data_IF_727678353892
#
_entry.id   IF_727678353892
#
_cell.length_a   1.000
_cell.length_b   1.000
_cell.length_c   1.000
_cell.angle_alpha   90.00
_cell.angle_beta   90.00
_cell.angle_gamma   90.00
#
_symmetry.space_group_name_H-M   'P 1'
#
loop_
_entity.id
_entity.type
_entity.pdbx_description
1 polymer ?
#
# COMPACT_ATOMS: atom_id res chain seq x y z
N UNK A 1 5.70 -23.08 -10.82
CA UNK A 1 6.20 -22.08 -11.32
C UNK A 1 5.45 -21.52 -10.04
N UNK A 2 6.20 -20.18 -9.09
CA UNK A 2 5.85 -19.28 -8.09
C UNK A 2 6.52 -17.73 -8.59
N UNK A 3 5.78 -16.79 -7.58
CA UNK A 3 6.25 -15.85 -7.79
C UNK A 3 5.86 -15.39 -6.28
N UNK A 4 6.38 -13.82 -6.05
CA UNK A 4 6.48 -13.26 -5.05
C UNK A 4 6.34 -12.04 -5.28
N UNK A 5 5.27 -11.11 -4.41
CA UNK A 5 5.00 -9.56 -4.04
C UNK A 5 5.26 -9.29 -2.68
N UNK A 6 5.48 -7.85 -2.93
CA UNK A 6 5.55 -7.25 -1.36
C UNK A 6 4.45 -6.34 -1.43
N UNK A 7 4.47 -6.30 -0.19
CA UNK A 7 3.56 -5.65 0.51
C UNK A 7 3.57 -3.96 0.90
N UNK A 8 2.53 -2.84 0.90
CA UNK A 8 3.65 -1.09 1.19
C UNK A 8 3.25 -0.88 1.99
N UNK A 9 3.65 0.35 2.24
CA UNK A 9 3.51 1.45 2.98
C UNK A 9 3.34 2.97 2.37
N UNK A 10 1.97 3.46 2.58
CA UNK A 10 1.94 5.29 1.90
C UNK A 10 2.73 5.51 3.39
N UNK A 11 3.55 6.59 2.76
CA UNK A 11 4.24 7.41 3.61
C UNK A 11 3.79 8.78 3.54
N UNK A 12 3.56 9.47 2.84
CA UNK A 12 2.61 10.44 2.53
C UNK A 12 1.61 10.38 1.35
N UNK A 13 0.74 11.07 1.48
CA UNK A 13 -0.42 11.27 0.11
C UNK A 13 -1.55 10.79 0.33
N UNK A 14 -1.66 9.78 1.45
CA UNK A 14 -2.97 9.49 1.75
C UNK A 14 -4.22 10.16 1.51
N UNK A 15 -5.50 9.64 1.21
CA UNK A 15 -6.83 10.59 0.48
C UNK A 15 -6.09 11.50 -0.42
N UNK A 16 -5.10 12.37 -0.26
CA UNK A 16 -5.42 13.64 -1.18
C UNK A 16 -4.82 13.14 -2.62
N UNK A 17 -4.07 11.73 -2.89
CA UNK A 17 -4.49 10.83 -4.22
C UNK A 17 -5.13 11.20 -4.93
N UNK A 18 -6.28 10.90 -4.22
CA UNK A 18 -7.48 10.82 -5.03
C UNK A 18 -8.27 12.39 -6.35
N UNK A 19 -7.24 13.21 -5.29
CA UNK A 19 -7.85 14.71 -5.62
C UNK A 19 -6.58 14.80 -6.65
N UNK A 20 -5.31 14.59 -6.94
CA UNK A 20 -4.97 14.62 -7.99
C UNK A 20 -3.38 15.01 -7.50
N UNK A 21 -3.54 15.08 -5.69
CA UNK A 21 -2.17 15.36 -5.67
C UNK A 21 -1.25 14.37 -5.23
N UNK A 22 0.18 14.73 -4.71
CA UNK A 22 1.33 13.85 -4.41
C UNK A 22 1.17 12.47 -3.35
N UNK A 23 1.58 11.51 -4.16
CA UNK A 23 1.43 10.50 -2.99
C UNK A 23 2.97 10.06 -3.00
N UNK A 24 3.78 9.46 -2.29
CA UNK A 24 4.92 8.73 -1.80
C UNK A 24 4.12 7.41 -0.98
N UNK A 25 5.07 6.23 -1.41
CA UNK A 25 4.86 4.78 -1.02
C UNK A 25 6.31 3.92 -1.20
N UNK A 26 6.13 3.05 -0.32
CA UNK A 26 7.76 1.92 -0.34
C UNK A 26 7.12 0.98 -0.37
N UNK A 27 7.73 -0.41 -0.65
CA UNK A 27 7.72 -1.99 -0.84
C UNK A 27 7.97 -2.00 0.54
N UNK A 28 7.64 -3.03 1.51
CA UNK A 28 8.09 -3.55 2.47
C UNK A 28 8.31 -4.99 2.12
N UNK A 29 9.54 -5.68 3.09
CA UNK A 29 10.12 -7.07 3.43
C UNK A 29 8.77 -8.13 4.03
N UNK A 30 7.84 -7.70 3.93
CA UNK A 30 6.09 -8.60 4.02
C UNK A 30 5.90 -8.88 2.16
N UNK A 31 5.93 -10.23 2.46
CA UNK A 31 5.64 -10.33 0.93
C UNK A 31 4.30 -11.54 0.78
N UNK A 32 3.61 -11.56 -0.13
CA UNK A 32 2.50 -12.44 -0.33
C UNK A 32 3.71 -13.35 -1.55
N UNK A 33 3.50 -14.74 -1.49
CA UNK A 33 3.83 -15.76 -2.70
C UNK A 33 2.55 -16.40 -3.31
N UNK A 34 2.69 -16.81 -4.36
CA UNK A 34 1.71 -18.01 -4.91
C UNK A 34 2.49 -19.12 -5.78
N UNK A 35 2.02 -20.24 -5.39
CA UNK A 35 2.69 -21.09 -6.21
C UNK A 35 1.79 -21.81 -7.27
N UNK A 36 1.98 -22.08 -8.54
CA UNK A 36 0.76 -22.58 -8.99
C UNK A 36 1.29 -23.92 -10.01
N UNK A 37 0.75 -24.90 -9.94
CA UNK A 37 1.09 -26.29 -10.57
C UNK A 37 -0.27 -26.75 -11.15
N UNK A 38 0.08 -27.40 -12.71
CA UNK A 38 -1.26 -27.93 -13.46
C UNK A 38 -2.07 -28.51 -12.26
N UNK A 39 -3.44 -28.96 -12.77
CA UNK A 39 -4.65 -29.44 -12.34
C UNK A 39 -5.80 -29.87 -13.12
N UNK A 40 -6.55 -30.93 -12.43
CA UNK A 40 -7.83 -31.29 -13.65
C UNK A 40 -8.93 -29.98 -13.06
N UNK A 41 -8.57 -29.18 -12.27
CA UNK A 41 -9.75 -28.22 -11.88
C UNK A 41 -9.16 -27.14 -11.05
N UNK A 42 -9.87 -26.22 -10.83
CA UNK A 42 -9.33 -24.84 -10.66
C UNK A 42 -9.27 -25.18 -8.70
N UNK A 43 -8.79 -25.00 -8.03
CA UNK A 43 -8.32 -25.02 -6.67
C UNK A 43 -7.12 -24.34 -6.03
N UNK A 44 -7.64 -23.68 -4.70
CA UNK A 44 -6.97 -22.61 -4.24
C UNK A 44 -6.56 -23.15 -2.57
N UNK A 45 -5.23 -23.91 -2.09
CA UNK A 45 -5.33 -24.23 -0.48
C UNK A 45 -5.62 -25.65 -0.45
N UNK A 46 -6.23 -25.90 -1.38
CA UNK A 46 -6.78 -27.69 -1.17
C UNK A 46 -8.40 -27.00 -1.03
N UNK A 47 -9.01 -25.95 -1.31
CA UNK A 47 -10.80 -25.61 -1.35
C UNK A 47 -10.75 -25.48 -2.89
N UNK A 48 -12.21 -24.77 -2.82
CA UNK A 48 -12.25 -24.17 -3.56
C UNK A 48 -12.15 -22.68 -4.17
N UNK A 49 -12.03 -22.27 -5.82
CA UNK A 49 -11.02 -20.93 -5.97
C UNK A 49 -12.46 -19.91 -5.76
N UNK A 50 -13.44 -20.46 -5.67
CA UNK A 50 -14.83 -19.22 -5.73
C UNK A 50 -15.26 -18.98 -4.51
N UNK A 51 -14.39 -19.65 -3.19
CA UNK A 51 -14.74 -19.06 -1.81
C UNK A 51 -14.18 -17.81 -1.72
N UNK A 52 -14.98 -16.41 -1.03
CA UNK A 52 -15.09 -15.30 -1.28
C UNK A 52 -13.48 -14.87 -0.86
N UNK A 53 -12.81 -15.77 0.42
CA UNK A 53 -11.37 -15.35 0.24
C UNK A 53 -10.48 -15.22 -0.89
N UNK A 54 -11.08 -15.78 -1.71
CA UNK A 54 -10.06 -15.87 -2.81
C UNK A 54 -10.25 -15.31 -4.20
N UNK A 55 -11.22 -13.82 -3.55
CA UNK A 55 -11.83 -13.58 -5.07
C UNK A 55 -10.93 -12.13 -6.01
N UNK A 56 -9.54 -11.94 -4.83
CA UNK A 56 -8.69 -11.65 -6.41
C UNK A 56 -7.69 -12.52 -6.94
N UNK A 57 -7.90 -13.57 -6.41
CA UNK A 57 -7.20 -14.54 -7.24
C UNK A 57 -8.23 -14.77 -8.39
N UNK A 58 -9.23 -15.07 -8.01
CA UNK A 58 -9.94 -15.29 -9.10
C UNK A 58 -10.43 -14.58 -10.08
N UNK A 59 -10.39 -13.37 -10.00
CA UNK A 59 -10.44 -12.15 -10.51
C UNK A 59 -8.69 -11.97 -11.58
N UNK A 60 -7.76 -12.17 -10.86
CA UNK A 60 -6.45 -12.60 -11.53
C UNK A 60 -6.15 -13.46 -12.27
N UNK A 61 -7.32 -14.35 -12.10
CA UNK A 61 -7.02 -15.70 -13.32
C UNK A 61 -7.78 -15.28 -14.37
N UNK A 62 -8.99 -14.37 -14.54
CA UNK A 62 -9.66 -14.04 -15.68
C UNK A 62 -8.91 -13.03 -16.55
N UNK A 63 -7.45 -12.61 -15.87
CA UNK A 63 -6.81 -11.78 -16.85
C UNK A 63 -5.91 -11.86 -17.75
N UNK A 64 -5.55 -13.29 -17.46
CA UNK A 64 -4.45 -13.91 -17.58
C UNK A 64 -4.80 -15.30 -18.94
N UNK A 65 -4.37 -15.40 -19.74
CA UNK A 65 -4.77 -16.47 -20.87
C UNK A 65 -3.86 -17.51 -20.26
N UNK A 66 -4.76 -18.77 -19.84
CA UNK A 66 -4.23 -20.19 -19.01
C UNK A 66 -4.17 -21.45 -20.04
N UNK A 67 -3.22 -22.27 -19.90
CA UNK A 67 -3.54 -23.42 -20.93
C UNK A 67 -4.33 -24.47 -20.41
N UNK A 68 -5.15 -24.36 -19.24
CA UNK A 68 -5.68 -25.05 -18.55
C UNK A 68 -5.52 -24.79 -16.71
N UNK A 69 -6.94 -25.13 -15.78
CA UNK A 69 -6.67 -25.21 -14.74
C UNK A 69 -6.21 -25.48 -13.75
N UNK A 70 -5.37 -24.78 -12.73
CA UNK A 70 -4.54 -24.91 -11.96
C UNK A 70 -4.63 -25.22 -10.57
N UNK A 71 -3.95 -25.72 -9.32
CA UNK A 71 -3.73 -25.72 -8.38
C UNK A 71 -2.81 -24.56 -7.76
N UNK A 72 -3.53 -23.63 -7.12
CA UNK A 72 -2.74 -22.39 -6.63
C UNK A 72 -2.25 -22.57 -5.10
N UNK A 73 -1.46 -22.28 -4.44
CA UNK A 73 -1.48 -22.25 -3.17
C UNK A 73 -0.70 -20.70 -2.86
N UNK A 74 -1.37 -19.95 -1.89
CA UNK A 74 -1.30 -18.91 -1.49
C UNK A 74 -0.57 -18.33 -0.21
N UNK A 75 0.57 -18.11 -0.14
CA UNK A 75 1.25 -17.86 0.94
C UNK A 75 1.16 -16.30 1.21
N UNK A 76 0.61 -15.75 2.34
CA UNK A 76 1.11 -14.26 2.75
C UNK A 76 1.43 -14.17 4.44
N UNK A 77 2.63 -13.21 4.41
CA UNK A 77 2.81 -12.46 5.29
C UNK A 77 2.59 -11.07 5.69
N UNK A 78 1.79 -10.52 4.44
CA UNK A 78 1.49 -9.09 4.81
C UNK A 78 -0.41 -9.68 5.35
N UNK A 79 -0.28 -8.68 6.77
CA UNK A 79 -1.64 -8.91 7.20
C UNK A 79 -2.84 -7.98 6.50
N UNK A 80 -3.96 -8.69 6.81
CA UNK A 80 -4.99 -8.82 5.97
C UNK A 80 -5.67 -7.48 6.88
N UNK A 81 -6.82 -6.47 6.33
CA UNK A 81 -7.42 -5.09 6.73
C UNK A 81 -6.11 -4.45 7.42
N UNK A 82 -4.96 -4.37 7.67
CA UNK A 82 -4.01 -3.66 8.27
C UNK A 82 -3.70 -2.44 7.58
N UNK A 83 -4.13 -2.50 6.15
CA UNK A 83 -3.51 -1.19 5.69
C UNK A 83 -2.00 -1.34 4.83
N UNK A 84 -2.04 -2.53 4.70
CA UNK A 84 -0.46 -3.14 3.95
C UNK A 84 -0.31 -3.52 2.91
N UNK A 85 -1.27 -3.38 2.19
CA UNK A 85 -1.19 -3.83 0.50
C UNK A 85 -1.22 -5.10 0.58
N UNK A 86 -2.36 -5.96 1.39
CA UNK A 86 -2.30 -7.50 1.27
C UNK A 86 -2.95 -7.88 0.18
N UNK A 87 -4.26 -7.53 -0.30
CA UNK A 87 -5.09 -7.58 -1.46
C UNK A 87 -4.16 -7.68 -2.85
N UNK A 88 -3.48 -5.97 -3.05
CA UNK A 88 -2.01 -6.11 -3.71
C UNK A 88 -1.06 -7.14 -4.04
N UNK A 89 -0.60 -7.24 -2.81
CA UNK A 89 0.37 -8.41 -2.45
C UNK A 89 0.01 -9.78 -3.48
N UNK A 90 -1.05 -10.03 -3.19
CA UNK A 90 -1.50 -11.13 -3.58
C UNK A 90 -1.61 -11.64 -4.80
N UNK A 91 -2.94 -10.22 -5.52
CA UNK A 91 -2.76 -10.11 -6.77
C UNK A 91 -1.56 -10.11 -7.82
N UNK A 92 -0.83 -9.17 -7.72
CA UNK A 92 0.34 -9.11 -7.80
C UNK A 92 0.91 -10.65 -8.31
N UNK A 93 1.38 -10.99 -6.88
CA UNK A 93 1.94 -12.57 -6.91
C UNK A 93 0.59 -13.61 -7.74
N UNK A 94 -0.18 -13.30 -7.60
CA UNK A 94 -1.12 -14.55 -8.62
C UNK A 94 -0.64 -14.10 -10.27
N UNK A 95 -0.97 -12.76 -10.60
CA UNK A 95 -0.55 -12.24 -12.35
C UNK A 95 0.71 -12.83 -12.37
N UNK A 96 1.74 -12.47 -11.59
CA UNK A 96 3.26 -13.06 -11.65
C UNK A 96 3.28 -13.97 -11.70
N UNK A 97 3.04 -14.86 -11.25
CA UNK A 97 2.84 -16.77 -11.19
C UNK A 97 2.68 -17.00 -12.40
N UNK A 98 1.09 -16.12 -12.77
CA UNK A 98 0.41 -16.81 -14.55
C UNK A 98 1.45 -16.46 -15.22
N UNK A 99 1.41 -15.33 -15.64
CA UNK A 99 2.93 -14.64 -16.33
C UNK A 99 3.89 -15.42 -16.65
N UNK A 100 4.48 -15.72 -15.62
CA UNK A 100 5.37 -16.44 -15.08
C UNK A 100 5.54 -17.52 -15.95
N UNK A 101 4.39 -18.58 -15.77
CA UNK A 101 4.34 -19.64 -16.60
C UNK A 101 4.30 -19.60 -18.24
N UNK A 102 3.95 -18.43 -18.54
CA UNK A 102 3.87 -17.85 -20.23
C UNK A 102 5.25 -17.56 -20.48
N UNK A 103 6.24 -17.31 -19.55
CA UNK A 103 7.24 -16.99 -19.90
C UNK A 103 8.07 -15.52 -19.65
N UNK A 104 7.31 -14.82 -18.91
CA UNK A 104 8.11 -13.38 -18.64
C UNK A 104 7.15 -12.85 -17.92
N UNK A 105 7.48 -11.88 -16.74
CA UNK A 105 7.31 -10.91 -15.57
C UNK A 105 7.74 -9.60 -16.25
N UNK A 106 6.37 -8.75 -16.34
CA UNK A 106 6.44 -7.46 -16.59
C UNK A 106 5.88 -6.86 -16.01
N UNK A 107 6.60 -6.18 -15.20
CA UNK A 107 5.94 -5.34 -13.81
C UNK A 107 5.07 -4.55 -14.14
N UNK A 108 5.23 -3.77 -15.34
CA UNK A 108 3.80 -2.72 -16.19
C UNK A 108 3.03 -3.28 -16.19
N UNK A 109 2.96 -4.90 -16.88
CA UNK A 109 1.68 -5.40 -17.59
C UNK A 109 0.86 -5.71 -15.91
N UNK A 110 1.62 -6.27 -14.91
CA UNK A 110 1.05 -6.64 -13.94
C UNK A 110 0.20 -5.74 -13.25
N UNK A 111 1.37 -4.61 -13.11
CA UNK A 111 0.35 -3.41 -12.31
C UNK A 111 -0.56 -3.07 -12.81
N UNK A 112 -0.71 -2.70 -14.18
CA UNK A 112 -2.45 -2.55 -14.67
C UNK A 112 -3.53 -3.61 -14.77
N UNK A 113 -3.03 -4.92 -14.88
CA UNK A 113 -3.93 -5.76 -14.37
C UNK A 113 -4.39 -6.16 -13.53
N UNK A 114 -3.20 -5.47 -12.33
CA UNK A 114 -3.64 -5.67 -11.28
C UNK A 114 -4.66 -4.74 -10.33
N UNK A 115 -4.62 -3.76 -10.59
CA UNK A 115 -4.92 -2.43 -10.58
C UNK A 115 -6.47 -2.39 -11.23
N UNK A 116 -6.71 -3.04 -12.43
CA UNK A 116 -8.17 -3.77 -12.92
C UNK A 116 -8.98 -4.49 -12.07
N UNK A 117 -7.98 -5.90 -11.28
CA UNK A 117 -8.91 -6.39 -10.50
C UNK A 117 -9.01 -6.08 -9.49
N UNK A 118 -8.10 -5.00 -8.47
CA UNK A 118 -8.66 -4.69 -7.29
C UNK A 118 -10.29 -3.60 -7.63
N UNK A 119 -9.95 -2.64 -8.82
CA UNK A 119 -11.11 -1.74 -9.19
C UNK A 119 -12.51 -2.75 -9.30
N UNK A 120 -12.29 -4.09 -10.48
CA UNK A 120 -13.19 -4.61 -10.64
C UNK A 120 -13.88 -5.15 -9.05
N UNK A 121 -12.75 -5.94 -8.41
CA UNK A 121 -13.45 -6.42 -7.21
C UNK A 121 -13.73 -5.32 -5.69
N UNK A 122 -13.45 -3.81 -5.30
CA UNK A 122 -13.53 -3.18 -4.95
C UNK A 122 -14.73 -2.18 -5.32
N UNK A 123 -15.03 -2.10 -6.69
CA UNK A 123 -15.68 -1.24 -7.20
C UNK A 123 -14.88 0.31 -7.28
N UNK A 124 -13.98 0.31 -6.92
CA UNK A 124 -12.61 1.99 -7.00
C UNK A 124 -11.64 1.60 -6.39
N UNK A 125 -10.78 1.36 -7.36
CA UNK A 125 -9.11 1.35 -6.57
C UNK A 125 -8.37 2.89 -7.27
N UNK A 126 -7.01 2.75 -5.81
CA UNK A 126 -6.27 3.49 -6.28
C UNK A 126 -4.70 2.79 -7.28
N UNK A 127 -4.14 3.23 -8.08
CA UNK A 127 -2.97 1.95 -8.57
C UNK A 127 -2.17 2.11 -7.78
N UNK A 128 -1.46 2.76 -6.39
CA UNK A 128 -0.68 3.24 -5.73
C UNK A 128 -0.28 1.63 -5.09
N UNK A 129 -1.11 1.07 -4.64
CA UNK A 129 -0.75 -0.41 -4.21
C UNK A 129 -0.25 -1.82 -5.00
N UNK A 130 -0.89 -1.64 -6.25
CA UNK A 130 -0.80 -3.02 -7.11
C UNK A 130 0.96 -1.94 -7.62
N UNK A 131 0.93 -1.03 -8.05
CA UNK A 131 2.04 -0.68 -8.67
C UNK A 131 3.39 -0.59 -7.57
N UNK A 132 3.40 -0.42 -6.30
CA UNK A 132 4.11 -0.62 -5.44
C UNK A 132 4.64 -1.92 -5.38
N UNK A 133 3.71 -3.03 -5.07
CA UNK A 133 3.93 -3.98 -4.94
C UNK A 133 4.23 -5.08 -6.37
N UNK A 134 4.23 -4.22 -7.74
CA UNK A 134 4.81 -4.48 -8.78
C UNK A 134 6.18 -3.90 -9.26
N UNK A 135 6.35 -3.12 -8.61
CA UNK A 135 7.61 -2.00 -8.84
C UNK A 135 8.74 -2.11 -8.03
N UNK A 136 8.17 -2.43 -6.75
CA UNK A 136 9.23 -3.03 -5.72
C UNK A 136 9.80 -1.14 -4.91
N UNK A 137 10.71 -1.23 -4.21
CA UNK A 137 11.01 0.32 -3.45
C UNK A 137 10.22 1.46 -3.56
N UNK A 138 11.21 2.50 -3.48
CA UNK A 138 10.75 4.01 -3.43
C UNK A 138 9.01 4.20 -4.77
N UNK A 139 7.77 4.85 -4.42
CA UNK A 139 7.29 5.06 -5.33
C UNK A 139 6.72 6.07 -5.28
N UNK A 140 6.31 7.23 -6.13
CA UNK A 140 5.89 8.71 -6.19
C UNK A 140 5.11 9.00 -7.22
N UNK A 141 3.63 8.69 -6.99
CA UNK A 141 2.70 9.09 -7.77
C UNK A 141 2.51 11.09 -8.20
N UNK A 142 2.37 10.88 -9.08
CA UNK A 142 2.14 12.16 -9.63
C UNK A 142 1.09 12.54 -10.61
N UNK A 143 0.30 13.38 -10.94
CA UNK A 143 -0.65 13.66 -11.93
C UNK A 143 -0.34 14.04 -13.17
N UNK A 144 1.09 14.49 -13.11
CA UNK A 144 2.05 15.00 -14.48
C UNK A 144 2.90 14.10 -14.75
N UNK A 145 3.66 13.06 -15.76
CA UNK A 145 4.95 12.86 -15.29
C UNK A 145 5.87 13.87 -15.53
N UNK A 146 7.35 13.19 -14.61
CA UNK A 146 8.46 13.79 -14.56
C UNK A 146 9.48 13.22 -13.89
N UNK A 147 11.20 13.29 -14.48
CA UNK A 147 12.02 12.89 -14.07
C UNK A 147 11.66 11.10 -14.67
N UNK A 148 12.06 10.25 -13.42
CA UNK A 148 11.67 8.85 -13.76
C UNK A 148 10.81 8.01 -13.73
N UNK A 149 9.79 7.92 -14.70
CA UNK A 149 8.80 7.65 -15.04
C UNK A 149 8.93 6.54 -15.11
N UNK A 150 8.07 5.34 -14.85
CA UNK A 150 8.07 3.87 -14.80
C UNK A 150 6.95 3.34 -16.02
N UNK A 151 5.55 3.71 -15.79
CA UNK A 151 4.24 4.40 -16.44
C UNK A 151 3.17 4.83 -16.22
N UNK A 152 2.25 4.53 -16.45
CA UNK A 152 1.11 5.94 -16.64
C UNK A 152 -0.15 5.06 -16.66
N UNK A 153 -1.07 4.90 -15.17
CA UNK A 153 -2.37 4.26 -15.58
C UNK A 153 -3.27 5.36 -15.93
N UNK A 154 -4.47 5.54 -16.49
CA UNK A 154 -5.29 6.17 -17.19
C UNK A 154 -6.59 5.11 -16.21
N UNK A 155 -7.88 5.84 -16.08
CA UNK A 155 -9.04 5.47 -15.95
C UNK A 155 -9.79 6.53 -15.67
N UNK A 156 -11.07 6.62 -15.83
CA UNK A 156 -12.37 7.52 -15.83
C UNK A 156 -12.14 9.07 -15.73
N UNK A 157 -11.30 9.44 -16.51
CA UNK A 157 -10.52 10.91 -16.94
C UNK A 157 -9.42 11.32 -15.91
N UNK A 158 -8.50 10.19 -15.29
CA UNK A 158 -7.60 10.41 -14.19
C UNK A 158 -6.79 9.65 -14.79
N UNK A 159 -5.66 10.55 -14.51
CA UNK A 159 -4.33 9.83 -14.39
C UNK A 159 -3.40 9.83 -13.67
N UNK A 160 -2.72 8.64 -13.47
CA UNK A 160 -1.20 8.50 -12.45
C UNK A 160 -0.41 8.00 -13.21
N UNK A 161 0.61 9.23 -13.41
CA UNK A 161 2.29 8.98 -13.18
C UNK A 161 3.03 8.37 -11.87
N UNK A 162 3.40 6.91 -12.66
CA UNK A 162 4.01 6.76 -11.54
C UNK A 162 5.60 6.68 -11.45
N UNK A 163 6.18 7.29 -10.58
CA UNK A 163 7.80 7.78 -10.71
C UNK A 163 8.86 6.60 -9.63
N UNK A 164 9.70 5.67 -10.04
CA UNK A 164 10.79 5.11 -8.95
C UNK A 164 11.18 6.57 -7.89
N UNK A 165 11.52 6.11 -6.63
CA UNK A 165 11.86 6.56 -6.18
C UNK A 165 13.67 6.43 -5.55
N UNK A 166 14.70 6.94 -5.24
CA UNK A 166 15.83 6.42 -4.51
C UNK A 166 15.61 6.73 -3.00
N UNK A 167 14.84 5.51 -2.44
CA UNK A 167 14.63 6.35 -0.83
C UNK A 167 16.19 4.98 -0.38
N UNK A 168 16.49 5.89 0.87
CA UNK A 168 18.05 4.85 1.15
C UNK A 168 16.98 3.96 1.95
N UNK A 169 17.70 2.58 2.43
CA UNK A 169 16.90 1.46 3.20
C UNK A 169 16.37 2.50 4.78
N UNK A 170 15.18 2.00 4.47
CA UNK A 170 14.68 2.60 5.77
C UNK A 170 13.60 1.31 7.18
N UNK A 171 13.89 1.12 8.19
CA UNK A 171 13.45 0.82 9.00
C UNK A 171 12.04 1.36 9.63
N UNK A 172 10.72 0.85 9.67
CA UNK A 172 9.45 0.90 10.17
C UNK A 172 8.54 0.42 11.25
N UNK A 173 8.40 1.17 12.08
CA UNK A 173 7.36 0.82 13.24
C UNK A 173 5.83 0.22 12.84
N UNK A 174 5.47 -0.76 12.77
CA UNK A 174 3.94 -0.62 12.15
C UNK A 174 2.65 -1.17 13.85
N UNK A 175 1.85 -0.28 13.70
CA UNK A 175 1.15 -0.31 14.84
C UNK A 175 -0.12 -0.44 14.44
N UNK A 176 -1.04 -1.62 14.76
CA UNK A 176 -2.40 -1.86 13.91
C UNK A 176 -3.23 -2.17 15.45
N UNK A 177 -4.34 -1.32 15.35
CA UNK A 177 -5.53 -1.29 16.02
C UNK A 177 -6.13 -2.15 16.15
N UNK A 178 -6.04 -3.03 15.40
CA UNK A 178 -7.16 -4.64 15.68
C UNK A 178 -8.73 -4.31 14.66
N UNK A 179 -8.98 -3.11 14.50
CA UNK A 179 -10.08 -2.29 14.31
C UNK A 179 -9.68 -2.22 12.33
N UNK A 180 -10.85 -2.72 12.15
CA UNK A 180 -11.31 -2.58 10.56
C UNK A 180 -12.01 -1.61 9.89
N UNK A 181 -11.88 -0.56 9.08
CA UNK A 181 -12.73 0.21 8.53
C UNK A 181 -12.81 0.13 7.28
N UNK A 182 -14.20 0.28 6.40
CA UNK A 182 -14.10 0.06 4.82
C UNK A 182 -13.74 1.12 4.48
N UNK A 183 -12.77 1.13 3.40
CA UNK A 183 -12.04 2.27 2.71
C UNK A 183 -12.78 2.98 2.44
N UNK A 184 -14.05 2.59 1.52
CA UNK A 184 -15.19 3.04 0.65
C UNK A 184 -16.16 4.31 1.03
N UNK A 185 -16.42 4.17 2.16
CA UNK A 185 -17.46 5.55 2.84
C UNK A 185 -16.18 6.42 3.22
N UNK A 186 -15.14 5.64 3.81
CA UNK A 186 -14.61 7.16 4.11
C UNK A 186 -13.99 8.09 3.16
N UNK A 187 -13.33 7.09 1.77
CA UNK A 187 -12.92 7.93 0.76
C UNK A 187 -14.17 8.99 0.11
N UNK A 188 -15.09 8.64 0.22
CA UNK A 188 -16.25 9.06 0.26
C UNK A 188 -16.38 10.16 1.13
N UNK A 189 -16.87 10.11 2.30
CA UNK A 189 -16.84 11.34 3.50
C UNK A 189 -15.76 12.47 2.73
N UNK A 190 -14.44 12.06 2.89
CA UNK A 190 -13.02 12.62 2.39
C UNK A 190 -13.66 13.87 1.04
N UNK A 191 -14.29 13.21 -0.11
CA UNK A 191 -14.63 13.79 -0.69
C UNK A 191 -15.84 14.72 -0.85
N UNK A 192 -16.70 14.19 0.10
CA UNK A 192 -18.08 14.98 0.21
C UNK A 192 -17.37 16.38 1.07
N UNK A 193 -16.77 16.17 1.92
CA UNK A 193 -16.05 17.29 2.68
C UNK A 193 -14.88 18.13 2.08
N UNK A 194 -14.30 18.08 1.08
CA UNK A 194 -13.05 18.50 0.55
C UNK A 194 -14.16 19.73 -0.41
N UNK A 195 -15.22 19.07 -1.11
CA UNK A 195 -16.62 19.59 -1.92
C UNK A 195 -17.15 21.02 -1.08
N UNK A 196 -17.16 20.65 0.02
CA UNK A 196 -18.08 21.87 1.02
C UNK A 196 -17.11 22.49 2.07
N UNK A 197 -16.15 22.29 2.46
CA UNK A 197 -15.14 22.31 3.66
C UNK A 197 -13.55 23.23 2.95
N UNK A 198 -13.86 24.60 2.80
CA UNK A 198 -12.36 25.33 2.78
C UNK A 198 -11.02 24.40 3.10
N UNK A 199 -11.11 24.54 4.20
CA UNK A 199 -10.20 24.03 5.21
C UNK A 199 -9.54 22.87 4.91
N UNK A 200 -10.63 21.73 4.62
CA UNK A 200 -10.74 20.16 4.07
C UNK A 200 -9.76 20.65 2.43
N UNK A 201 -10.07 21.05 2.07
CA UNK A 201 -9.66 21.51 0.60
C UNK A 201 -7.92 21.97 0.48
N UNK A 202 -7.76 22.69 1.40
CA UNK A 202 -6.50 23.39 2.06
C UNK A 202 -5.67 22.20 2.83
N UNK A 203 -6.42 21.59 3.38
CA UNK A 203 -5.48 20.29 3.55
C UNK A 203 -5.56 19.14 2.82
N UNK A 204 -6.21 18.76 2.17
CA UNK A 204 -5.81 18.30 0.65
C UNK A 204 -4.42 18.46 -0.01
N UNK A 205 -4.29 20.35 -0.12
CA UNK A 205 -2.82 20.46 -1.19
C UNK A 205 -1.59 20.58 -0.05
N UNK A 206 -1.67 20.51 0.96
CA UNK A 206 -1.23 21.04 1.98
C UNK A 206 -0.03 19.46 1.89
N UNK A 207 -1.15 18.24 1.98
CA UNK A 207 -0.68 16.59 2.20
C UNK A 207 0.26 16.19 0.78
N UNK A 208 -0.43 17.20 -0.22
CA UNK A 208 0.46 16.94 -1.29
C UNK A 208 2.03 17.34 -1.62
N UNK A 209 1.97 18.62 -1.03
CA UNK A 209 2.91 20.04 -1.01
C UNK A 209 4.41 18.96 0.80
N UNK A 210 3.29 18.28 1.77
CA UNK A 210 4.06 17.82 2.19
C UNK A 210 4.78 16.17 1.79
N UNK A 211 3.94 15.82 0.81
CA UNK A 211 4.73 14.61 -0.13
C UNK A 211 5.94 14.66 -0.54
N UNK A 212 6.01 15.97 -1.51
CA UNK A 212 7.27 16.02 -1.79
C UNK A 212 8.49 16.61 -0.90
N UNK A 213 8.17 17.29 -0.12
CA UNK A 213 8.82 17.74 0.75
C UNK A 213 9.63 16.66 1.88
N UNK A 214 8.73 15.88 1.88
CA UNK A 214 8.87 14.23 2.93
C UNK A 214 10.00 13.21 1.82
N UNK A 215 9.69 13.24 0.69
CA UNK A 215 10.21 13.09 0.10
C UNK A 215 11.48 12.78 0.15
N UNK A 216 11.80 14.67 -0.33
CA UNK A 216 13.07 15.43 -0.42
C UNK A 216 13.91 14.99 0.93
N UNK A 217 13.29 15.23 2.12
CA UNK A 217 13.88 15.10 3.96
C UNK A 217 14.50 13.35 3.24
N UNK A 218 13.73 12.08 3.05
CA UNK A 218 14.15 11.05 3.20
C UNK A 218 15.53 10.84 2.04
N UNK A 219 15.26 11.04 1.06
CA UNK A 219 16.40 11.39 -0.02
C UNK A 219 17.85 11.92 0.64
N UNK A 220 17.65 12.83 1.85
CA UNK A 220 18.84 13.31 1.71
C UNK A 220 19.06 12.59 3.32
N UNK A 221 18.63 11.77 3.70
CA UNK A 221 18.34 11.00 5.13
C UNK A 221 18.01 12.27 6.47
N UNK A 222 17.71 13.29 5.82
CA UNK A 222 16.83 14.17 7.09
C UNK A 222 15.95 13.44 7.64
N UNK A 223 15.62 12.33 8.62
CA UNK A 223 14.58 11.73 8.93
C UNK A 223 14.12 12.24 10.40
N UNK A 224 14.49 13.04 10.98
CA UNK A 224 14.07 13.92 11.87
C UNK A 224 13.03 15.19 11.64
N UNK A 225 13.27 15.66 9.87
CA UNK A 225 12.12 16.56 8.99
C UNK A 225 11.24 15.81 8.38
N UNK A 226 11.86 14.31 7.90
CA UNK A 226 10.59 13.94 7.70
C UNK A 226 9.36 13.17 8.56
N UNK A 227 10.07 12.78 9.82
CA UNK A 227 9.60 12.64 11.23
C UNK A 227 8.30 13.91 11.20
N UNK A 228 8.74 15.12 11.16
CA UNK A 228 8.08 15.64 11.30
C UNK A 228 6.63 16.18 10.83
N UNK A 229 7.37 15.75 9.22
CA UNK A 229 6.23 15.75 8.06
C UNK A 229 5.02 14.73 8.39
N UNK A 230 5.51 13.61 8.83
CA UNK A 230 4.31 12.73 9.22
C UNK A 230 3.98 12.98 10.17
N UNK A 231 4.57 13.30 11.01
CA UNK A 231 3.27 13.86 12.44
C UNK A 231 1.96 14.98 11.76
N UNK A 232 2.83 15.93 10.97
CA UNK A 232 1.92 17.26 10.37
C UNK A 232 1.09 16.68 9.42
N UNK A 233 1.17 15.79 8.63
CA UNK A 233 0.10 14.70 7.77
C UNK A 233 -1.13 14.05 8.52
N UNK A 234 -0.20 13.32 9.71
CA UNK A 234 -1.04 12.82 10.94
C UNK A 234 -2.03 14.12 10.93
N UNK A 235 -1.98 15.14 11.79
CA UNK A 235 -2.86 15.98 11.44
C UNK A 235 -3.81 16.52 10.73
N UNK A 236 -3.33 16.14 9.59
CA UNK A 236 -4.49 17.30 8.46
C UNK A 236 -4.91 15.61 8.17
N UNK A 237 -5.30 14.31 8.50
CA UNK A 237 -5.71 13.27 7.78
C UNK A 237 -6.46 13.22 9.19
N UNK A 238 -6.46 13.78 9.90
CA UNK A 238 -7.59 13.88 11.48
C UNK A 238 -8.37 15.00 10.98
N UNK A 239 -8.06 15.65 10.93
CA UNK A 239 -9.00 16.83 10.44
C UNK A 239 -9.78 16.90 8.83
N UNK A 240 -9.32 16.03 8.30
CA UNK A 240 -9.91 15.37 7.29
C UNK A 240 -10.97 14.25 7.34
N UNK A 241 -11.09 13.69 8.92
CA UNK A 241 -11.87 13.14 9.37
C UNK A 241 -11.93 11.46 9.24
N UNK A 242 -10.86 11.61 8.88
CA UNK A 242 -10.35 9.72 9.10
C UNK A 242 -9.22 9.38 10.06
N UNK A 243 -9.90 10.34 10.97
CA UNK A 243 -8.52 9.29 12.47
C UNK A 243 -9.53 8.70 12.76
N UNK A 244 -8.94 7.93 14.05
CA UNK A 244 -10.17 7.14 15.03
C UNK A 244 -8.99 7.58 16.70
N UNK A 245 -9.85 7.07 17.95
CA UNK A 245 -9.04 7.60 18.99
C UNK A 245 -7.85 6.31 19.09
N UNK A 246 -8.20 5.19 18.41
CA UNK A 246 -7.29 4.46 18.90
C UNK A 246 -5.73 4.67 18.07
N UNK A 247 -6.00 5.53 16.92
CA UNK A 247 -5.24 5.72 16.11
C UNK A 247 -4.21 6.72 16.85
N UNK A 248 -5.26 7.61 17.44
CA UNK A 248 -4.76 9.10 17.61
C UNK A 248 -3.28 8.70 19.12
N UNK A 249 -3.46 7.32 19.87
CA UNK A 249 -3.19 7.03 21.30
C UNK A 249 -1.86 5.85 20.48
N UNK A 250 -2.01 5.31 19.18
CA UNK A 250 -0.70 4.46 18.89
C UNK A 250 0.20 5.42 18.39
N UNK A 251 -0.36 6.57 17.26
CA UNK A 251 0.37 7.42 17.07
C UNK A 251 1.49 8.41 18.48
N UNK A 252 0.30 8.90 19.60
CA UNK A 252 1.39 9.34 20.66
C UNK A 252 2.50 8.60 21.05
N UNK A 253 1.56 7.46 21.75
CA UNK A 253 2.68 6.14 21.85
C UNK A 253 4.03 6.19 20.91
N UNK A 254 3.70 5.88 19.70
CA UNK A 254 4.98 5.71 18.75
C UNK A 254 6.43 7.44 18.96
N UNK A 255 5.39 8.39 18.59
CA UNK A 255 6.09 9.65 18.90
C UNK A 255 6.96 9.93 20.29
N UNK A 256 7.26 9.05 20.89
CA UNK A 256 7.93 9.14 22.26
C UNK A 256 9.54 8.56 22.03
N UNK A 257 9.61 7.58 21.12
CA UNK A 257 10.61 6.95 20.82
C UNK A 257 10.95 6.74 19.25
N UNK A 258 10.17 8.06 18.52
CA UNK A 258 10.54 7.93 17.15
C UNK A 258 10.80 9.10 16.30
N UNK A 259 11.07 9.37 15.14
CA UNK A 259 11.18 10.66 14.40
C UNK A 259 9.84 11.21 14.36
N UNK A 260 8.90 10.43 14.11
CA UNK A 260 7.43 10.72 13.75
C UNK A 260 6.88 9.69 13.37
N UNK A 261 5.64 9.99 13.64
CA UNK A 261 4.56 8.56 13.59
C UNK A 261 3.25 9.02 12.60
N UNK A 262 2.06 8.44 12.24
CA UNK A 262 0.94 8.46 11.07
C UNK A 262 0.00 7.73 11.50
N UNK A 263 -1.21 7.97 10.83
CA UNK A 263 -1.57 6.54 10.09
C UNK A 263 -1.41 6.58 8.86
N UNK A 264 -1.35 4.53 8.32
CA UNK A 264 -1.13 4.95 7.29
C UNK A 264 -2.74 4.17 6.29
N UNK A 265 -2.97 4.26 5.14
CA UNK A 265 -4.26 3.42 4.27
C UNK A 265 -5.43 5.00 4.26
N UNK A 266 -6.62 4.15 4.73
CA UNK A 266 -7.30 4.91 4.65
C UNK A 266 -8.31 5.57 5.92
N UNK A 267 -7.30 4.91 7.04
CA UNK A 267 -7.84 5.38 8.58
C UNK A 267 -9.69 5.24 8.91
N UNK A 268 -9.78 5.45 9.97
CA UNK A 268 -10.95 4.85 10.84
C UNK A 268 -10.23 3.86 11.21
N UNK A 269 -9.51 3.51 11.64
CA UNK A 269 -8.64 1.96 12.03
C UNK A 269 -7.30 2.12 11.33
N UNK A 270 -7.28 0.58 11.23
CA UNK A 270 -6.38 -0.12 10.72
C UNK A 270 -4.60 -0.19 11.19
N UNK A 271 -3.60 0.67 10.58
CA UNK A 271 -2.22 0.83 11.26
C UNK A 271 -1.84 2.06 11.34
N UNK A 272 -0.83 2.58 12.06
CA UNK A 272 -0.04 3.19 12.31
C UNK A 272 1.64 2.94 11.44
N UNK A 273 1.92 4.07 11.42
CA UNK A 273 3.54 3.86 11.01
C UNK A 273 4.17 4.78 11.78
N UNK A 274 5.32 4.41 12.21
CA UNK A 274 6.24 5.05 12.63
C UNK A 274 7.75 5.41 12.02
N UNK A 275 8.59 6.08 11.82
CA UNK A 275 9.94 6.12 11.55
C UNK A 275 10.89 6.41 12.44
N UNK A 276 11.27 4.98 13.13
CA UNK A 276 12.28 5.19 14.41
C UNK A 276 13.92 4.73 13.93
N UNK A 277 14.46 5.05 14.73
CA UNK A 277 15.86 4.28 15.20
C UNK A 277 15.83 3.65 16.25
N UNK A 278 15.07 4.01 16.89
CA UNK A 278 14.79 2.86 17.86
C UNK A 278 13.70 1.53 18.16
N UNK A 279 13.55 0.85 17.28
CA UNK A 279 12.45 0.07 16.81
C UNK A 279 11.72 -0.88 17.58
N UNK A 280 12.86 -1.49 18.49
CA UNK A 280 12.25 -2.34 19.74
C UNK A 280 11.47 -1.49 20.75
N UNK A 281 11.84 -0.11 20.89
CA UNK A 281 11.35 0.75 22.22
C UNK A 281 9.86 0.94 21.16
N UNK A 282 10.13 1.30 20.26
CA UNK A 282 8.88 1.83 19.74
C UNK A 282 7.66 0.88 19.69
N UNK A 283 7.95 -0.22 19.51
CA UNK A 283 7.50 -1.95 19.26
C UNK A 283 6.76 -2.08 20.33
N UNK A 284 7.47 -1.14 21.96
CA UNK A 284 6.63 -2.26 22.67
C UNK A 284 6.07 -0.42 23.49
N UNK A 285 6.34 0.66 23.10
CA UNK A 285 5.35 1.69 23.76
C UNK A 285 4.15 1.73 22.73
N UNK A 286 4.13 0.49 21.60
CA UNK A 286 3.02 0.97 20.66
C UNK A 286 2.02 -0.42 21.42
N UNK A 287 2.52 -1.20 21.78
CA UNK A 287 1.73 -2.73 22.95
C UNK A 287 1.61 -2.60 24.14
N UNK A 288 2.22 -1.43 24.60
CA UNK A 288 1.33 -0.76 25.90
C UNK A 288 0.16 -0.12 25.95
N UNK A 289 0.23 0.79 25.09
CA UNK A 289 -0.62 1.23 24.03
C UNK A 289 -2.09 0.76 23.63
N UNK A 290 -1.65 -0.76 23.80
CA UNK A 290 -2.85 -1.54 23.01
C UNK A 290 -2.91 -2.13 21.72
N UNK A 291 -1.85 -1.67 20.93
CA UNK A 291 -1.70 -1.59 19.75
C UNK A 291 -1.25 -3.15 19.60
N UNK A 292 -1.04 -3.97 18.59
CA UNK A 292 -0.09 -5.17 17.69
C UNK A 292 0.84 -4.26 17.16
N UNK A 293 2.28 -4.54 17.29
CA UNK A 293 3.26 -3.73 16.57
C UNK A 293 4.23 -4.98 16.66
N UNK A 294 4.96 -4.78 15.20
CA UNK A 294 6.14 -5.02 14.45
C UNK A 294 6.98 -4.15 13.46
N UNK A 295 8.27 -4.49 13.39
CA UNK A 295 9.14 -3.85 12.44
C UNK A 295 9.14 -4.40 10.86
N UNK A 296 8.55 -3.47 10.28
CA UNK A 296 9.18 -3.74 8.67
C UNK A 296 10.46 -3.13 8.04
N UNK A 297 11.12 -3.10 7.25
CA UNK A 297 12.13 -2.64 6.23
C UNK A 297 11.23 -2.54 4.97
N UNK A 298 11.59 -1.44 4.09
CA UNK A 298 11.71 -1.04 2.93
C UNK A 298 12.14 -2.15 1.70
N UNK A 299 11.92 -2.62 1.09
CA UNK A 299 12.32 -3.72 -0.07
C UNK A 299 11.82 -3.45 -0.95
N UNK A 300 13.51 -3.40 -2.07
CA UNK A 300 13.57 -2.55 -3.46
C UNK A 300 13.13 -3.67 -4.43
N UNK A 301 12.41 -5.25 -4.02
CA UNK A 301 12.31 -5.63 -4.97
C UNK A 301 10.51 -5.62 -5.19
N UNK A 302 10.43 -6.09 -5.92
CA UNK A 302 9.05 -5.84 -6.67
C UNK A 302 8.73 -7.42 -7.05
N UNK A 303 7.09 -7.42 -7.99
CA UNK A 303 7.16 -8.73 -7.91
C UNK A 303 8.40 -9.16 -8.56
N UNK A 304 8.25 -10.93 -8.30
CA UNK A 304 9.67 -11.64 -8.73
C UNK A 304 9.29 -12.93 -8.97
N UNK A 305 10.05 -13.65 -9.76
CA UNK A 305 10.04 -15.07 -9.38
C UNK A 305 10.58 -15.84 -8.60
N UNK A 306 9.96 -16.88 -7.50
CA UNK A 306 11.03 -17.98 -6.99
C UNK A 306 11.33 -18.70 -7.48
N UNK A 307 12.65 -19.30 -7.11
CA UNK A 307 13.66 -20.38 -7.43
C UNK A 307 13.09 -21.66 -6.93
#
# INVERSE_FOLDING_TARGET
>A
MAASAPGKLILFGEHAVVFGEAALSTAINLRAEVYARPHPEWRADGGSIDEPRYRYVKAAIAKVATTGPLWLEVRSMVPSGAGLGSSAAVTVATLGTLHGMGGSIDAKTIAREAFEVEHEVQGRASPIDTSTASAGGGLLVLPKPQGDLLWTIERDARRWCLHRTNLPPLDFVIGNTGISAATGPLVANVKERVEHDRKAAEAVREIGRITLDGLDALRRNDLVAAGRLMDRNHALLTLLGVGHPMLDRLVQAARRTSYGAKLTGAGGGGSVVALSDRPAETVEAIRAAGGKAFVVRSDPIGVATLS
#
